data_IF_571961575118
#
_entry.id   IF_571961575118
#
_cell.length_a   1.000
_cell.length_b   1.000
_cell.length_c   1.000
_cell.angle_alpha   90.00
_cell.angle_beta   90.00
_cell.angle_gamma   90.00
#
_symmetry.space_group_name_H-M   'P 1'
#
loop_
_entity.id
_entity.type
_entity.pdbx_description
1 polymer ?
#
# COMPACT_ATOMS: atom_id res chain seq x y z
N UNK A 1 -17.58 -12.77 26.13
CA UNK A 1 -17.45 -12.75 24.91
C UNK A 1 -18.32 -12.43 24.04
N UNK A 2 -19.68 -13.14 23.67
CA UNK A 2 -20.72 -12.50 23.03
C UNK A 2 -21.39 -11.14 23.18
N UNK A 3 -20.91 -10.57 23.69
CA UNK A 3 -21.92 -8.97 24.38
C UNK A 3 -20.73 -7.81 23.75
N UNK A 4 -18.96 -8.33 23.87
CA UNK A 4 -18.86 -6.97 23.45
C UNK A 4 -18.39 -7.17 21.80
N UNK A 5 -18.20 -8.11 20.99
CA UNK A 5 -18.64 -8.12 19.72
C UNK A 5 -19.79 -7.28 19.53
N UNK A 6 -21.19 -7.79 20.00
CA UNK A 6 -22.09 -7.00 19.91
C UNK A 6 -22.22 -5.49 19.74
N UNK A 7 -21.39 -4.97 20.98
CA UNK A 7 -20.95 -3.55 21.15
C UNK A 7 -20.30 -3.17 19.78
N UNK A 8 -19.08 -4.31 19.48
CA UNK A 8 -18.33 -3.69 18.34
C UNK A 8 -19.24 -3.10 16.87
N UNK A 9 -20.12 -4.27 17.05
CA UNK A 9 -21.00 -4.60 15.66
C UNK A 9 -21.81 -2.75 15.61
N UNK A 10 -22.17 -2.74 16.45
CA UNK A 10 -23.51 -1.91 17.13
C UNK A 10 -22.62 -0.41 16.38
N UNK A 11 -21.40 -0.09 17.20
CA UNK A 11 -20.42 0.93 16.76
C UNK A 11 -19.97 1.16 15.58
N UNK A 12 -19.59 -0.02 14.51
CA UNK A 12 -19.78 0.28 13.49
C UNK A 12 -20.77 0.65 12.54
N UNK A 13 -21.92 0.28 13.13
CA UNK A 13 -23.44 0.48 12.29
C UNK A 13 -23.66 1.54 12.31
N UNK A 14 -23.51 2.76 13.66
CA UNK A 14 -23.54 4.18 14.20
C UNK A 14 -23.03 4.50 13.33
N UNK A 15 -21.43 4.40 12.87
CA UNK A 15 -20.42 5.25 12.41
C UNK A 15 -20.82 5.03 10.98
N UNK A 16 -21.25 4.22 10.40
CA UNK A 16 -21.94 4.19 8.80
C UNK A 16 -23.38 4.74 8.90
N UNK A 17 -23.72 4.47 9.51
CA UNK A 17 -25.26 5.31 9.44
C UNK A 17 -24.92 7.21 10.15
N UNK A 18 -23.91 7.52 10.72
CA UNK A 18 -23.03 8.59 10.66
C UNK A 18 -22.87 9.05 9.37
N UNK A 19 -21.91 8.64 8.80
CA UNK A 19 -21.45 8.70 7.61
C UNK A 19 -22.54 9.03 6.54
N UNK A 20 -23.51 7.97 6.31
CA UNK A 20 -24.56 7.64 5.71
C UNK A 20 -25.57 8.79 5.72
N UNK A 21 -25.44 9.85 6.54
CA UNK A 21 -26.24 10.76 6.90
C UNK A 21 -26.41 11.89 5.81
N UNK A 22 -26.35 11.30 4.31
CA UNK A 22 -26.62 12.50 3.18
C UNK A 22 -27.57 11.41 2.47
N UNK A 23 -28.97 11.32 3.10
CA UNK A 23 -30.34 11.43 2.51
C UNK A 23 -31.21 10.34 1.52
N UNK A 24 -32.33 9.63 1.66
CA UNK A 24 -32.85 8.91 1.20
C UNK A 24 -32.56 8.61 0.11
N UNK A 25 -31.93 9.49 -0.93
CA UNK A 25 -31.25 9.08 -2.17
C UNK A 25 -30.15 8.01 -2.14
N UNK A 26 -29.37 8.65 -1.46
CA UNK A 26 -27.96 7.16 -1.45
C UNK A 26 -27.82 5.99 -1.09
N UNK A 27 -29.28 5.54 -0.14
CA UNK A 27 -29.50 4.45 -0.06
C UNK A 27 -29.86 3.50 -1.56
N UNK A 28 -30.28 4.15 -2.21
CA UNK A 28 -30.73 3.50 -3.44
C UNK A 28 -29.34 3.21 -4.62
N UNK A 29 -28.53 3.96 -4.27
CA UNK A 29 -27.34 4.16 -4.97
C UNK A 29 -26.29 2.38 -4.86
N UNK A 30 -27.13 2.02 -3.63
CA UNK A 30 -25.77 1.48 -2.77
C UNK A 30 -27.02 -0.11 -1.88
N UNK A 31 -27.37 -0.94 -3.10
CA UNK A 31 -28.49 -1.76 -2.36
C UNK A 31 -28.08 -2.85 -1.77
N UNK A 32 -26.82 -3.29 -1.05
CA UNK A 32 -25.79 -3.55 -0.01
C UNK A 32 -26.30 -3.50 1.15
N UNK A 33 -26.75 -2.25 1.12
CA UNK A 33 -27.06 -1.51 2.64
C UNK A 33 -28.50 -1.12 3.16
N UNK A 34 -29.89 -1.68 1.98
CA UNK A 34 -30.65 -2.31 2.47
C UNK A 34 -30.80 -3.44 2.44
N UNK A 35 -30.20 -4.26 2.61
CA UNK A 35 -30.27 -5.70 2.88
C UNK A 35 -30.03 -5.70 4.55
N UNK A 36 -28.95 -4.82 5.14
CA UNK A 36 -29.13 -4.66 6.90
C UNK A 36 -30.15 -4.05 7.21
N UNK A 37 -31.35 -3.81 6.89
CA UNK A 37 -32.84 -3.46 7.36
C UNK A 37 -33.50 -4.61 7.25
N UNK A 38 -33.24 -5.94 6.87
CA UNK A 38 -33.81 -7.01 6.51
C UNK A 38 -33.25 -7.74 8.18
N UNK A 39 -34.16 -8.47 8.98
CA UNK A 39 -33.54 -9.24 10.29
C UNK A 39 -32.94 -10.72 10.06
N UNK A 40 -32.56 -10.95 8.81
CA UNK A 40 -31.95 -12.65 8.55
C UNK A 40 -31.53 -12.84 7.62
N UNK A 41 -29.98 -12.28 7.69
CA UNK A 41 -29.00 -12.15 6.56
C UNK A 41 -28.30 -13.51 6.17
N UNK A 42 -29.49 -14.41 5.50
CA UNK A 42 -28.90 -15.61 4.48
C UNK A 42 -27.91 -15.21 4.18
N UNK A 43 -26.72 -15.88 4.08
CA UNK A 43 -25.34 -16.51 3.84
C UNK A 43 -24.44 -15.02 2.91
N UNK A 44 -23.43 -14.75 3.33
CA UNK A 44 -22.78 -14.04 2.72
C UNK A 44 -21.90 -12.69 3.15
N UNK A 45 -21.88 -12.43 4.47
CA UNK A 45 -21.31 -11.02 4.59
C UNK A 45 -19.96 -11.62 4.86
N UNK A 46 -19.18 -11.26 3.82
CA UNK A 46 -17.34 -11.02 3.85
C UNK A 46 -17.60 -9.95 5.46
N UNK A 47 -16.93 -10.07 6.37
CA UNK A 47 -16.38 -10.01 7.67
C UNK A 47 -15.58 -8.56 7.27
N UNK A 48 -15.93 -7.14 6.87
CA UNK A 48 -14.78 -6.14 6.69
C UNK A 48 -14.61 -6.17 8.17
N UNK A 49 -13.31 -6.76 8.40
CA UNK A 49 -12.59 -6.83 9.68
C UNK A 49 -11.79 -5.41 9.87
N UNK A 50 -12.38 -3.72 9.86
CA UNK A 50 -12.18 -2.93 10.07
C UNK A 50 -10.65 -2.89 11.17
N UNK A 51 -9.27 -2.77 10.44
CA UNK A 51 -8.23 -2.62 10.84
C UNK A 51 -8.04 -1.11 11.78
N UNK A 52 -7.75 -1.05 13.20
CA UNK A 52 -7.40 -0.07 13.82
C UNK A 52 -5.76 0.83 13.96
N UNK A 53 -5.35 -0.15 13.03
CA UNK A 53 -3.25 0.42 12.97
C UNK A 53 -3.45 0.73 11.48
N UNK A 54 -2.81 1.50 11.47
CA UNK A 54 -2.13 2.52 9.98
C UNK A 54 -1.22 1.15 9.21
N UNK A 55 -1.20 0.78 7.76
CA UNK A 55 -0.46 0.14 7.28
C UNK A 55 0.69 0.94 7.36
N UNK A 56 1.19 1.93 6.64
CA UNK A 56 2.31 2.69 6.93
C UNK A 56 1.93 4.43 7.95
N UNK A 57 2.79 4.18 8.92
CA UNK A 57 2.86 5.33 10.03
C UNK A 57 4.58 5.55 10.12
N UNK A 58 4.23 7.02 8.81
CA UNK A 58 5.36 7.60 8.23
C UNK A 58 5.55 9.04 9.12
N UNK A 59 4.67 9.44 10.05
CA UNK A 59 4.23 10.52 10.49
C UNK A 59 5.63 11.44 11.06
N UNK A 60 6.71 11.09 11.10
CA UNK A 60 7.61 11.98 11.55
C UNK A 60 9.20 11.93 9.94
N UNK A 61 8.43 12.17 8.75
CA UNK A 61 9.32 12.09 7.88
C UNK A 61 9.06 13.23 7.32
N UNK A 62 9.83 14.32 7.49
CA UNK A 62 9.55 16.00 6.66
C UNK A 62 10.71 15.77 6.01
N UNK A 63 9.62 16.36 4.34
CA UNK A 63 10.15 16.22 3.07
C UNK A 63 10.27 15.52 2.11
N UNK A 64 9.19 14.18 2.78
CA UNK A 64 8.82 13.01 1.72
C UNK A 64 7.49 12.30 1.33
N UNK A 65 7.34 13.14 0.01
CA UNK A 65 6.31 12.27 -0.71
C UNK A 65 4.96 11.33 -0.73
N UNK A 66 4.43 12.05 -1.27
CA UNK A 66 2.97 10.84 -1.60
C UNK A 66 2.29 11.09 -0.63
N UNK A 67 1.68 11.99 0.56
CA UNK A 67 1.12 11.76 1.57
C UNK A 67 0.16 11.02 1.12
N UNK A 68 -0.87 11.66 -0.03
CA UNK A 68 -2.33 11.33 -0.42
C UNK A 68 -1.96 9.73 -0.78
N UNK A 69 -0.96 9.30 -1.54
CA UNK A 69 -1.26 7.73 -1.91
C UNK A 69 -0.63 7.26 -0.26
N UNK A 70 0.17 7.49 0.49
CA UNK A 70 0.36 7.18 2.11
C UNK A 70 -1.14 6.74 2.86
N UNK A 71 -2.02 8.03 2.54
CA UNK A 71 -3.31 8.03 3.31
C UNK A 71 -4.22 7.20 2.33
N UNK A 72 -4.34 6.78 1.16
CA UNK A 72 -4.70 5.78 0.18
C UNK A 72 -4.51 4.34 0.69
N UNK A 73 -3.09 3.88 0.92
CA UNK A 73 -2.54 2.45 1.16
C UNK A 73 -3.59 2.20 2.76
N UNK A 74 -3.52 3.09 3.76
CA UNK A 74 -3.78 3.25 4.82
C UNK A 74 -4.90 2.55 5.02
N UNK A 75 -6.36 3.60 3.78
CA UNK A 75 -7.14 3.58 4.05
C UNK A 75 -7.86 2.31 3.23
N UNK A 76 -7.10 1.72 2.66
CA UNK A 76 -7.58 0.25 1.91
C UNK A 76 -7.63 -0.63 3.02
N UNK A 77 -6.24 -0.71 3.66
CA UNK A 77 -5.40 -1.49 4.71
C UNK A 77 -6.78 -1.72 6.22
N UNK A 78 -7.01 -0.46 6.35
CA UNK A 78 -8.42 -0.09 7.50
C UNK A 78 -9.49 -0.63 6.93
N UNK A 79 -9.68 -0.68 5.89
CA UNK A 79 -11.46 -1.14 5.06
C UNK A 79 -11.29 -2.59 4.77
N UNK A 80 -9.53 -3.46 4.81
CA UNK A 80 -9.81 -4.59 4.86
C UNK A 80 -9.75 -4.79 3.09
N UNK A 81 -9.79 -4.17 2.32
CA UNK A 81 -8.79 -3.90 0.69
C UNK A 81 -7.57 -4.16 0.64
N UNK A 82 -7.18 -5.69 0.66
CA UNK A 82 -5.57 -5.62 0.71
C UNK A 82 -4.93 -5.82 -0.42
N UNK A 83 -5.96 -6.14 -1.61
CA UNK A 83 -5.16 -6.11 -2.95
C UNK A 83 -5.08 -4.68 -3.52
N UNK A 84 -5.88 -3.40 -3.30
CA UNK A 84 -5.72 -2.43 -2.91
C UNK A 84 -4.10 -1.74 -2.21
N UNK A 85 -4.32 -2.31 -1.18
CA UNK A 85 -2.90 -1.79 -0.21
C UNK A 85 -2.01 -2.53 -0.91
N UNK A 86 -1.63 -3.94 -1.45
CA UNK A 86 -0.67 -4.42 -2.53
C UNK A 86 -0.30 -3.39 -3.43
N UNK A 87 -1.02 -3.34 -3.82
CA UNK A 87 -0.82 -2.57 -5.23
C UNK A 87 -0.49 -1.00 -4.90
N UNK A 88 -1.40 -0.44 -4.23
CA UNK A 88 -0.53 1.32 -3.55
C UNK A 88 0.58 1.35 -3.35
N UNK A 89 1.38 0.47 -1.93
CA UNK A 89 2.39 0.09 -1.27
C UNK A 89 3.40 -0.46 -2.93
N UNK A 90 3.23 -1.13 -3.75
CA UNK A 90 4.37 -1.39 -4.68
C UNK A 90 4.71 0.25 -5.66
N UNK A 91 3.29 0.77 -5.98
CA UNK A 91 3.04 2.39 -6.32
C UNK A 91 4.43 3.04 -5.77
N UNK A 92 4.08 3.00 -3.95
CA UNK A 92 4.84 4.02 -3.52
C UNK A 92 6.47 3.49 -3.85
N UNK A 93 7.04 2.18 -3.71
CA UNK A 93 7.87 1.94 -3.65
C UNK A 93 8.36 2.21 -5.15
N UNK A 94 7.66 2.23 -6.27
CA UNK A 94 8.23 2.65 -7.59
C UNK A 94 8.45 3.93 -8.05
N UNK A 95 7.53 4.36 -7.20
CA UNK A 95 8.11 5.95 -7.42
C UNK A 95 9.16 6.67 -6.44
N UNK A 96 9.42 5.92 -4.88
CA UNK A 96 10.45 6.58 -4.26
C UNK A 96 11.55 6.29 -4.95
N UNK A 97 11.81 4.31 -5.54
CA UNK A 97 12.99 4.76 -6.50
C UNK A 97 13.26 5.56 -7.85
N UNK A 98 11.78 5.85 -8.57
CA UNK A 98 12.15 6.80 -9.74
C UNK A 98 13.09 8.06 -9.10
N UNK A 99 12.56 8.42 -7.78
CA UNK A 99 12.37 10.08 -7.52
C UNK A 99 14.09 10.18 -6.87
N UNK A 100 14.50 8.90 -6.50
CA UNK A 100 16.29 8.54 -5.56
C UNK A 100 16.84 8.32 -7.26
N UNK A 101 16.48 8.02 -8.10
CA UNK A 101 17.55 7.50 -9.17
C UNK A 101 17.30 8.96 -9.91
N UNK A 102 16.12 9.49 -10.19
CA UNK A 102 16.60 11.16 -10.54
C UNK A 102 16.97 11.69 -10.04
N UNK A 103 16.97 12.10 -8.77
CA UNK A 103 17.73 13.04 -7.87
C UNK A 103 19.31 12.48 -8.10
N UNK A 104 19.85 11.85 -7.89
CA UNK A 104 21.37 11.06 -8.19
C UNK A 104 21.68 11.87 -9.48
N UNK A 105 21.26 11.01 -10.52
CA UNK A 105 21.67 10.93 -11.91
C UNK A 105 20.95 11.98 -12.96
N UNK A 106 20.02 12.69 -12.15
CA UNK A 106 19.59 13.76 -13.31
C UNK A 106 19.16 13.47 -14.95
N UNK A 107 18.92 14.21 -15.46
CA UNK A 107 18.66 14.02 -17.16
C UNK A 107 19.09 13.55 -17.87
N UNK A 108 20.87 13.11 -17.77
CA UNK A 108 21.72 12.65 -18.41
C UNK A 108 21.80 11.07 -18.43
N UNK A 109 21.41 10.86 -17.11
CA UNK A 109 21.18 9.07 -17.09
C UNK A 109 19.66 9.08 -17.19
N UNK A 110 18.83 9.77 -17.98
CA UNK A 110 17.38 9.29 -17.76
C UNK A 110 16.88 8.29 -18.04
N UNK A 111 17.77 7.11 -19.35
CA UNK A 111 17.48 5.92 -19.13
C UNK A 111 17.57 5.04 -18.50
N UNK A 112 17.85 5.58 -16.98
CA UNK A 112 18.06 4.72 -15.52
C UNK A 112 16.32 4.47 -14.93
N UNK A 113 15.54 5.63 -14.93
CA UNK A 113 14.68 5.43 -14.73
C UNK A 113 13.25 5.69 -15.55
N UNK A 114 13.67 6.19 -16.77
CA UNK A 114 12.45 6.37 -17.75
C UNK A 114 12.75 5.67 -19.15
N UNK A 115 11.88 5.70 -19.74
CA UNK A 115 11.90 5.09 -21.19
C UNK A 115 11.93 6.31 -22.44
N UNK A 116 12.33 6.89 -22.37
CA UNK A 116 11.88 8.27 -23.53
C UNK A 116 11.21 7.75 -24.74
N UNK A 117 11.72 6.67 -25.64
CA UNK A 117 10.88 5.80 -26.38
C UNK A 117 9.60 5.47 -26.11
N UNK A 118 9.20 5.36 -25.11
CA UNK A 118 7.73 4.93 -24.64
C UNK A 118 6.65 5.78 -23.61
N UNK A 119 7.69 7.34 -23.73
CA UNK A 119 7.25 8.20 -23.08
C UNK A 119 6.74 7.84 -21.35
N UNK A 120 7.23 7.14 -20.78
CA UNK A 120 6.81 6.40 -19.70
C UNK A 120 7.79 6.21 -18.62
N UNK A 121 7.67 5.49 -17.81
CA UNK A 121 8.80 5.32 -16.49
C UNK A 121 9.22 4.14 -17.06
N UNK A 122 10.40 3.54 -16.30
CA UNK A 122 10.70 2.04 -16.04
C UNK A 122 9.34 1.17 -15.09
N UNK A 123 8.74 0.07 -15.30
CA UNK A 123 8.22 -0.35 -14.50
C UNK A 123 9.15 -0.97 -12.78
N UNK A 124 8.84 -1.50 -12.18
CA UNK A 124 9.01 -1.43 -10.90
C UNK A 124 10.32 -2.60 -11.05
N UNK A 125 10.06 -3.66 -11.62
CA UNK A 125 11.52 -4.77 -11.99
C UNK A 125 12.83 -3.90 -12.80
N UNK A 126 12.50 -3.29 -13.58
CA UNK A 126 13.81 -2.43 -14.42
C UNK A 126 14.21 -1.28 -13.81
N UNK A 127 13.70 -0.69 -12.22
CA UNK A 127 13.99 0.23 -11.28
C UNK A 127 14.68 -0.34 -10.47
N UNK A 128 14.25 -1.48 -9.77
CA UNK A 128 15.11 -2.02 -8.55
C UNK A 128 16.46 -2.46 -9.62
N UNK A 129 16.57 -3.30 -10.64
CA UNK A 129 17.80 -3.61 -11.72
C UNK A 129 18.33 -2.72 -11.64
N UNK A 130 18.17 -0.86 -12.18
CA UNK A 130 18.68 0.04 -12.33
C UNK A 130 19.14 -0.08 -11.17
N UNK A 131 18.52 0.20 -9.54
CA UNK A 131 19.45 0.41 -8.51
C UNK A 131 19.74 -0.26 -7.45
N UNK A 132 19.94 -1.94 -8.29
CA UNK A 132 20.86 -2.77 -7.59
C UNK A 132 22.22 -2.32 -8.09
N UNK A 133 22.43 -2.14 -9.99
CA UNK A 133 23.29 -2.06 -10.79
C UNK A 133 24.38 -0.96 -10.37
N UNK A 134 23.87 0.11 -9.27
CA UNK A 134 24.32 1.00 -8.28
C UNK A 134 24.10 1.15 -7.06
N UNK A 135 24.28 0.01 -6.58
CA UNK A 135 24.37 0.28 -5.13
C UNK A 135 25.06 0.87 -4.42
N UNK A 136 26.23 0.54 -5.14
CA UNK A 136 27.59 1.27 -4.55
C UNK A 136 27.28 2.59 -4.27
N UNK A 137 26.58 3.58 -5.11
CA UNK A 137 26.98 4.98 -5.22
C UNK A 137 25.65 5.04 -3.97
N UNK A 138 24.70 4.38 -3.29
CA UNK A 138 23.93 4.69 -2.31
C UNK A 138 24.06 4.02 -1.01
N UNK A 139 24.99 3.06 -0.98
CA UNK A 139 25.43 1.61 0.57
C UNK A 139 25.90 3.12 1.77
N UNK A 140 26.47 4.09 1.15
CA UNK A 140 26.75 5.44 2.27
C UNK A 140 25.84 5.84 2.86
N UNK A 141 24.50 5.89 2.46
CA UNK A 141 23.54 7.15 2.45
C UNK A 141 22.39 6.73 3.64
N UNK A 142 22.62 4.77 3.54
CA UNK A 142 21.61 4.79 5.06
C UNK A 142 22.39 2.88 5.36
N UNK A 143 22.09 2.70 6.70
CA UNK A 143 22.32 1.69 7.13
C UNK A 143 21.15 0.20 6.53
N UNK A 144 21.85 -0.05 6.55
CA UNK A 144 20.69 -1.68 5.71
C UNK A 144 20.62 -1.47 4.48
N UNK A 145 21.09 -1.00 3.59
CA UNK A 145 21.49 -1.26 2.13
C UNK A 145 22.13 -1.81 1.32
N UNK A 146 21.11 -3.17 1.55
CA UNK A 146 22.51 -4.12 1.06
C UNK A 146 21.98 -5.27 0.21
N UNK A 147 22.36 -6.34 -0.27
CA UNK A 147 22.09 -7.39 -0.98
C UNK A 147 20.35 -8.29 -0.74
N UNK A 148 20.74 -8.17 0.69
CA UNK A 148 19.22 -8.35 1.26
C UNK A 148 18.24 -7.65 1.29
N UNK A 149 18.45 -6.13 1.42
CA UNK A 149 17.09 -5.00 1.06
C UNK A 149 16.95 -5.19 -0.66
N UNK A 150 17.80 -5.90 -1.60
CA UNK A 150 17.63 -5.99 -3.05
C UNK A 150 16.28 -7.47 -3.15
N UNK A 151 16.63 -8.02 -2.13
CA UNK A 151 16.17 -9.24 -2.15
C UNK A 151 14.57 -8.65 -1.83
N UNK A 152 14.43 -8.00 -0.79
CA UNK A 152 13.20 -7.77 0.08
C UNK A 152 12.60 -6.52 -1.30
N UNK A 153 13.28 -6.34 -2.12
CA UNK A 153 12.36 -5.40 -3.12
C UNK A 153 11.80 -6.27 -4.11
N UNK A 154 12.63 -7.52 -4.33
CA UNK A 154 12.42 -8.13 -5.14
C UNK A 154 11.27 -9.24 -4.66
N UNK A 155 10.65 -9.37 -3.19
CA UNK A 155 9.80 -10.18 -3.18
C UNK A 155 8.25 -9.12 -2.92
N UNK A 156 8.52 -8.07 -3.13
CA UNK A 156 6.61 -7.01 -3.52
C UNK A 156 6.74 -7.51 -5.16
N UNK A 157 7.72 -7.79 -5.79
CA UNK A 157 7.63 -8.15 -6.91
C UNK A 157 6.71 -9.53 -7.72
N UNK A 158 7.54 -10.24 -6.56
CA UNK A 158 7.02 -11.69 -6.75
C UNK A 158 5.53 -12.15 -5.97
N UNK A 159 5.48 -11.29 -5.07
CA UNK A 159 3.98 -11.56 -4.26
C UNK A 159 3.17 -10.71 -5.06
N UNK A 160 2.78 -9.20 -5.52
CA UNK A 160 2.39 -8.43 -6.54
C UNK A 160 1.94 -9.28 -7.54
N UNK A 161 2.64 -10.48 -8.16
CA UNK A 161 2.51 -10.90 -9.57
C UNK A 161 2.07 -12.37 -9.26
N UNK A 162 2.19 -12.81 -8.27
CA UNK A 162 1.95 -13.99 -7.88
C UNK A 162 0.01 -13.73 -7.47
N UNK A 163 -0.64 -12.14 -6.77
CA UNK A 163 -1.61 -12.03 -6.44
C UNK A 163 -2.24 -11.14 -7.24
N UNK A 164 -1.62 -10.75 -8.54
CA UNK A 164 -2.60 -10.01 -9.60
C UNK A 164 -3.01 -11.31 -10.55
N UNK A 165 -2.92 -12.55 -10.73
CA UNK A 165 -3.22 -13.51 -11.68
C UNK A 165 -3.74 -13.87 -10.48
N UNK A 166 -4.54 -14.13 -9.51
CA UNK A 166 -5.76 -14.17 -8.80
C UNK A 166 -6.83 -13.48 -9.01
N UNK A 167 -8.49 -14.06 -9.25
CA UNK A 167 -8.86 -12.90 -9.51
C UNK A 167 -9.47 -12.54 -7.92
N UNK A 168 -8.94 -13.50 -6.67
CA UNK A 168 -9.80 -13.08 -5.70
C UNK A 168 -8.41 -13.28 -4.80
N UNK A 169 -6.82 -12.23 -4.21
CA UNK A 169 -5.97 -12.44 -3.67
C UNK A 169 -6.44 -13.27 -1.92
N UNK A 170 -6.39 -14.05 -1.82
CA UNK A 170 -6.88 -14.69 -0.98
C UNK A 170 -5.46 -14.56 0.24
N UNK A 171 -5.14 -13.37 0.48
CA UNK A 171 -4.12 -12.95 1.28
C UNK A 171 -4.50 -13.35 3.44
N UNK A 172 -3.80 -14.08 3.76
CA UNK A 172 -4.44 -14.38 5.20
C UNK A 172 -4.11 -13.21 6.02
N UNK A 173 -4.98 -12.76 6.99
CA UNK A 173 -3.97 -11.95 7.86
C UNK A 173 -2.92 -11.91 8.42
N UNK A 174 -2.03 -13.32 8.45
CA UNK A 174 -0.45 -13.14 8.86
C UNK A 174 0.29 -12.65 7.87
N UNK A 175 0.06 -13.28 6.55
CA UNK A 175 0.65 -12.70 5.51
C UNK A 175 0.47 -10.91 4.94
N UNK A 176 -0.51 -10.12 5.31
CA UNK A 176 -0.52 -8.72 5.37
C UNK A 176 -0.04 -8.26 6.24
N UNK A 177 0.18 -8.70 7.68
CA UNK A 177 1.18 -8.36 8.79
C UNK A 177 2.63 -8.28 8.09
N UNK A 178 2.71 -9.37 7.69
CA UNK A 178 3.98 -9.50 7.21
C UNK A 178 4.34 -8.20 6.02
N UNK A 179 3.55 -8.38 5.34
CA UNK A 179 4.02 -7.80 3.84
C UNK A 179 3.91 -6.50 4.50
N UNK A 180 2.92 -5.60 5.81
CA UNK A 180 2.95 -4.70 6.24
C UNK A 180 4.41 -3.87 6.60
N UNK A 181 5.10 -4.89 7.68
CA UNK A 181 5.94 -4.84 8.12
C UNK A 181 7.59 -4.69 7.28
N UNK A 182 7.49 -5.15 6.18
CA UNK A 182 8.38 -5.35 5.21
C UNK A 182 8.08 -3.80 4.41
N UNK A 183 7.06 -3.62 3.96
CA UNK A 183 6.76 -2.28 3.43
C UNK A 183 7.41 -1.39 4.25
N UNK A 184 6.56 -1.26 5.09
CA UNK A 184 7.96 -0.23 6.27
C UNK A 184 8.71 -0.24 6.24
N UNK A 185 9.57 -1.42 6.44
CA UNK A 185 10.74 -1.16 6.62
C UNK A 185 11.72 -0.52 5.15
N UNK A 186 11.57 -1.09 3.59
CA UNK A 186 11.58 -0.82 2.40
C UNK A 186 11.32 0.86 2.70
N UNK A 187 9.68 1.24 2.49
CA UNK A 187 9.64 2.52 2.64
C UNK A 187 10.67 3.59 3.24
N UNK A 188 10.73 2.83 4.90
CA UNK A 188 11.52 3.84 5.45
C UNK A 188 13.22 3.87 4.98
N UNK A 189 13.78 3.06 4.86
CA UNK A 189 14.95 3.06 3.51
C UNK A 189 15.41 3.93 2.67
N UNK A 190 14.86 3.44 1.93
CA UNK A 190 14.18 4.45 0.50
C UNK A 190 13.94 5.76 0.66
N UNK A 191 13.69 6.24 1.83
CA UNK A 191 12.90 7.61 2.36
C UNK A 191 14.27 8.10 2.63
N UNK A 192 15.38 7.43 3.64
CA UNK A 192 16.67 8.02 3.85
C UNK A 192 17.45 8.27 2.81
N UNK A 193 17.64 7.60 2.11
CA UNK A 193 18.43 7.48 0.89
C UNK A 193 17.97 8.13 -0.38
N UNK A 194 16.47 8.78 -0.24
CA UNK A 194 16.20 9.54 -0.82
C UNK A 194 16.64 11.34 -0.13
N UNK A 195 16.28 11.41 1.15
CA UNK A 195 17.45 12.27 1.98
C UNK A 195 18.19 12.79 1.51
N UNK A 196 19.34 11.39 1.73
CA UNK A 196 21.05 12.00 1.71
C UNK A 196 21.70 12.02 0.58
N UNK A 197 20.75 11.66 -0.68
CA UNK A 197 20.85 12.22 -1.94
C UNK A 197 20.96 13.45 -2.39
#
# INVERSE_FOLDING_TARGET
MAEEDKDKAVGVMQRIYTLANTGSDTLKKYPALETLEREDPGIGIQHSTFRSEQFLNIDNVPGAFYPDLVEDINQCYSSGVNDATLVLTRKLLENLLIDILRKQYGKREIDLYYLPENRRFKNFSKLINSFEKHLEDFQHLSGGLDDKFIDELHTFRQDANAEAHSIETNITKGEIEEYRDQARHAAQVLFRVWRNV
#
